data_IF_648162192046
#
_entry.id   IF_648162192046
#
_cell.length_a   1.000
_cell.length_b   1.000
_cell.length_c   1.000
_cell.angle_alpha   90.00
_cell.angle_beta   90.00
_cell.angle_gamma   90.00
#
_symmetry.space_group_name_H-M   'P 1'
#
loop_
_entity.id
_entity.type
_entity.pdbx_description
1 polymer ?
#
# COMPACT_ATOMS: atom_id res chain seq x y z
N UNK A 1 -47.93 16.06 -36.59
CA UNK A 1 -47.60 15.01 -35.47
C UNK A 1 -45.94 15.65 -35.16
N UNK A 2 -46.22 15.66 -34.00
CA UNK A 2 -44.79 15.70 -33.08
C UNK A 2 -44.50 13.88 -32.67
N UNK A 3 -42.93 14.51 -32.61
CA UNK A 3 -42.39 12.67 -31.94
C UNK A 3 -41.26 13.28 -30.58
N UNK A 4 -41.99 12.81 -29.62
CA UNK A 4 -41.66 12.88 -28.30
C UNK A 4 -40.70 12.03 -28.11
N UNK A 5 -39.27 12.25 -27.74
CA UNK A 5 -38.32 11.21 -26.88
C UNK A 5 -38.82 11.17 -25.79
N UNK A 6 -38.77 9.13 -25.48
CA UNK A 6 -38.32 8.67 -24.35
C UNK A 6 -37.62 8.41 -23.96
N UNK A 7 -36.20 8.94 -23.43
CA UNK A 7 -34.91 8.64 -23.24
C UNK A 7 -35.12 7.68 -21.95
N UNK A 8 -35.06 6.64 -21.76
CA UNK A 8 -35.14 5.77 -20.63
C UNK A 8 -33.58 5.85 -20.04
N UNK A 9 -32.83 6.75 -18.98
CA UNK A 9 -32.25 7.04 -18.32
C UNK A 9 -32.21 5.71 -17.11
N UNK A 10 -31.66 4.85 -17.12
CA UNK A 10 -31.86 3.55 -16.70
C UNK A 10 -30.48 4.51 -15.25
N UNK A 11 -31.35 4.86 -14.05
CA UNK A 11 -30.66 5.71 -12.96
C UNK A 11 -30.03 3.99 -12.02
N UNK A 12 -29.22 3.69 -12.54
CA UNK A 12 -28.46 3.11 -11.87
C UNK A 12 -27.47 3.78 -10.58
N UNK A 13 -27.97 2.76 -9.85
CA UNK A 13 -27.68 3.92 -8.30
C UNK A 13 -26.96 2.53 -7.57
N UNK A 14 -25.83 3.49 -8.06
CA UNK A 14 -24.64 3.14 -7.28
C UNK A 14 -24.87 2.92 -5.49
N UNK A 15 -25.32 1.89 -5.49
CA UNK A 15 -24.93 1.54 -3.95
C UNK A 15 -23.67 1.52 -3.46
N UNK A 16 -23.12 2.69 -2.58
CA UNK A 16 -21.69 2.53 -2.06
C UNK A 16 -21.82 1.79 -0.84
N UNK A 17 -21.67 0.46 -0.72
CA UNK A 17 -21.24 0.07 0.22
C UNK A 17 -19.95 -0.02 0.72
N UNK A 18 -20.09 0.45 1.97
CA UNK A 18 -19.24 0.23 2.94
C UNK A 18 -18.45 -1.08 2.57
N UNK A 19 -16.68 -1.18 2.24
CA UNK A 19 -16.17 -2.06 1.69
C UNK A 19 -15.68 -2.60 2.66
N UNK A 20 -16.47 -3.78 3.38
CA UNK A 20 -16.19 -4.72 4.57
C UNK A 20 -15.42 -5.97 3.93
N UNK A 21 -14.21 -6.37 4.84
CA UNK A 21 -13.46 -7.37 4.63
C UNK A 21 -12.83 -8.13 5.32
N UNK A 22 -13.07 -9.71 5.61
CA UNK A 22 -12.32 -10.19 6.48
C UNK A 22 -10.97 -10.90 6.55
N UNK A 23 -10.44 -11.33 7.61
CA UNK A 23 -9.07 -11.93 7.47
C UNK A 23 -8.36 -11.66 8.66
N UNK A 24 -7.09 -12.38 8.40
CA UNK A 24 -5.90 -11.72 9.50
C UNK A 24 -5.35 -10.60 9.44
N UNK A 25 -4.66 -9.96 10.52
CA UNK A 25 -4.25 -8.68 10.48
C UNK A 25 -3.14 -9.41 11.75
N UNK A 26 -1.83 -8.72 11.57
CA UNK A 26 -0.63 -9.04 12.16
C UNK A 26 -0.02 -7.07 12.01
N UNK A 27 1.23 -6.81 13.06
CA UNK A 27 1.09 -5.49 13.30
C UNK A 27 2.67 -5.97 12.77
N UNK A 28 3.75 -4.71 12.93
CA UNK A 28 5.14 -4.54 12.32
C UNK A 28 5.78 -4.67 13.37
N UNK A 29 7.09 -5.36 12.97
CA UNK A 29 8.12 -5.33 13.69
C UNK A 29 8.85 -3.79 14.15
N UNK A 30 9.45 -4.57 15.01
CA UNK A 30 10.18 -2.63 15.74
C UNK A 30 11.54 -2.15 14.80
N UNK A 31 11.73 -3.36 14.13
CA UNK A 31 12.84 -2.80 12.81
C UNK A 31 12.43 -1.96 11.50
N UNK A 32 11.11 -1.84 11.67
CA UNK A 32 10.58 -0.89 10.44
C UNK A 32 10.92 0.72 11.42
N UNK A 33 10.59 0.65 12.72
CA UNK A 33 11.19 2.16 13.01
C UNK A 33 11.80 3.15 12.46
N UNK A 34 11.34 4.58 11.98
CA UNK A 34 12.15 5.29 11.59
C UNK A 34 12.33 5.03 9.80
N UNK A 35 11.72 3.99 9.46
CA UNK A 35 11.46 3.68 7.88
C UNK A 35 10.39 4.79 7.29
N UNK A 36 10.97 4.49 5.40
CA UNK A 36 9.84 5.15 5.00
C UNK A 36 8.96 3.91 4.67
N UNK A 37 7.31 4.69 4.36
CA UNK A 37 6.06 3.55 4.24
C UNK A 37 6.39 4.08 2.67
N UNK A 38 5.20 3.07 1.67
CA UNK A 38 4.99 3.33 0.92
C UNK A 38 4.32 4.58 0.36
N UNK A 39 3.91 5.45 1.08
CA UNK A 39 3.02 6.96 1.31
C UNK A 39 4.33 7.96 1.01
N UNK A 40 5.61 7.54 1.31
CA UNK A 40 6.64 8.40 1.39
C UNK A 40 6.94 9.08 2.83
N UNK A 41 5.90 8.63 3.90
CA UNK A 41 5.54 9.12 5.52
C UNK A 41 6.91 8.17 6.04
N UNK A 42 7.40 8.63 7.13
CA UNK A 42 7.95 8.02 8.57
C UNK A 42 7.07 7.21 9.20
N UNK A 43 6.77 5.78 9.25
CA UNK A 43 6.79 5.01 10.01
C UNK A 43 6.97 5.54 11.03
N UNK A 44 6.18 4.59 12.69
CA UNK A 44 6.02 4.91 13.61
C UNK A 44 5.03 4.42 13.88
N UNK A 45 5.75 3.22 15.15
CA UNK A 45 4.79 2.21 15.77
C UNK A 45 3.57 2.82 16.79
N UNK A 46 3.66 3.97 17.54
CA UNK A 46 3.26 4.84 18.01
C UNK A 46 1.74 5.30 17.63
N UNK A 47 2.25 5.83 16.00
CA UNK A 47 0.77 6.43 15.43
C UNK A 47 -0.31 5.18 15.01
N UNK A 48 -1.64 5.87 14.74
CA UNK A 48 -2.66 4.65 14.34
C UNK A 48 -3.03 4.86 12.87
N UNK A 49 -1.63 3.64 12.18
CA UNK A 49 -1.38 3.53 10.84
C UNK A 49 -1.39 2.34 10.33
N UNK A 50 -1.65 1.58 9.33
CA UNK A 50 -1.27 0.27 8.61
C UNK A 50 -1.31 0.14 7.03
N UNK A 51 -0.72 -0.71 6.96
CA UNK A 51 -0.51 -1.26 5.42
C UNK A 51 -1.73 -2.42 5.22
N UNK A 52 -1.76 -1.31 4.08
CA UNK A 52 -3.18 -2.25 2.70
C UNK A 52 -3.05 -2.48 1.77
N UNK A 53 -2.89 -3.93 0.86
CA UNK A 53 -2.87 -4.02 -0.80
C UNK A 53 -3.08 -2.98 -1.78
N UNK A 54 -4.42 -2.56 -1.68
CA UNK A 54 -5.27 -2.17 -2.99
C UNK A 54 -6.11 -0.93 -2.48
N UNK A 55 -6.09 -0.14 -1.26
CA UNK A 55 -7.11 1.26 -0.51
C UNK A 55 -5.80 2.30 -0.78
N UNK A 56 -6.52 3.44 -1.21
CA UNK A 56 -5.71 4.63 -1.48
C UNK A 56 -5.05 5.17 0.38
N UNK A 57 -4.04 5.66 -0.11
CA UNK A 57 -3.50 6.25 0.99
C UNK A 57 -4.74 7.18 1.51
N UNK A 58 -3.92 7.47 2.68
CA UNK A 58 -5.33 8.57 3.40
C UNK A 58 -6.90 7.81 4.17
N UNK A 59 -6.81 6.41 3.39
CA UNK A 59 -8.45 5.71 3.67
C UNK A 59 -8.29 5.59 4.72
N UNK A 60 -9.47 5.77 6.02
CA UNK A 60 -9.60 5.52 7.27
C UNK A 60 -10.50 4.34 7.42
N UNK A 61 -9.52 3.54 8.39
CA UNK A 61 -10.64 2.15 8.31
C UNK A 61 -11.29 1.63 9.89
N UNK A 62 -12.04 1.60 9.88
CA UNK A 62 -12.39 0.92 11.54
C UNK A 62 -12.30 -0.46 11.37
N UNK A 63 -11.09 -0.96 12.31
CA UNK A 63 -10.76 -2.41 12.27
C UNK A 63 -11.35 -2.83 13.59
N UNK A 64 -12.48 -4.01 13.96
CA UNK A 64 -12.40 -4.57 15.15
C UNK A 64 -11.78 -6.04 14.66
N UNK A 65 -11.60 -6.43 15.69
CA UNK A 65 -10.78 -7.62 16.57
C UNK A 65 -11.72 -9.14 16.43
N UNK A 66 -12.35 -9.88 16.19
CA UNK A 66 -13.32 -10.48 15.92
C UNK A 66 -13.25 -11.49 17.08
N UNK A 67 -11.99 -11.84 17.73
CA UNK A 67 -12.10 -12.39 18.97
C UNK A 67 -12.69 -11.63 20.46
N UNK A 68 -12.42 -10.29 20.28
CA UNK A 68 -12.46 -9.92 22.24
C UNK A 68 -13.65 -8.05 21.54
N UNK A 69 -13.64 -8.28 20.03
CA UNK A 69 -14.87 -7.43 19.55
C UNK A 69 -14.55 -6.21 19.93
N UNK A 70 -13.17 -5.38 20.58
CA UNK A 70 -12.18 -3.97 20.21
C UNK A 70 -12.04 -3.97 19.02
N UNK A 71 -12.32 -2.40 18.97
CA UNK A 71 -12.41 -1.47 17.58
C UNK A 71 -11.50 -0.46 17.76
N UNK A 72 -10.42 -0.21 16.88
CA UNK A 72 -9.52 0.77 16.19
C UNK A 72 -9.76 1.49 14.72
N UNK A 73 -9.18 2.53 15.06
CA UNK A 73 -9.35 3.31 13.40
C UNK A 73 -8.26 3.55 13.42
N UNK A 74 -7.99 3.36 11.82
CA UNK A 74 -6.36 3.52 11.42
C UNK A 74 -6.79 4.04 9.87
N UNK A 75 -5.55 4.84 9.61
CA UNK A 75 -5.21 5.61 8.72
C UNK A 75 -4.13 4.63 7.66
N UNK A 76 -4.46 4.22 5.99
CA UNK A 76 -3.76 3.61 5.02
C UNK A 76 -2.67 4.64 4.75
N UNK A 77 -1.30 3.91 4.85
CA UNK A 77 -0.22 4.79 4.56
C UNK A 77 0.87 3.88 4.29
N UNK A 78 0.78 2.77 4.09
CA UNK A 78 1.83 1.66 3.41
C UNK A 78 1.16 0.80 2.55
N UNK A 79 2.02 0.11 1.62
CA UNK A 79 1.25 -1.11 0.92
C UNK A 79 2.04 -3.00 1.67
N UNK A 80 0.97 -3.51 1.92
CA UNK A 80 1.29 -4.84 2.73
C UNK A 80 -0.34 -5.19 3.08
N UNK A 81 -0.84 -6.38 3.72
CA UNK A 81 0.45 -7.22 3.49
C UNK A 81 1.18 -8.36 2.35
N UNK A 82 1.61 -8.84 2.00
CA UNK A 82 2.62 -9.90 1.22
C UNK A 82 2.12 -11.09 1.25
N UNK A 83 2.21 -11.39 2.40
CA UNK A 83 1.57 -12.85 3.24
C UNK A 83 0.07 -13.41 2.46
N UNK A 84 -0.05 -14.09 2.19
CA UNK A 84 -1.36 -15.12 1.87
C UNK A 84 -2.24 -14.57 3.15
N UNK A 85 -3.64 -14.75 2.90
CA UNK A 85 -4.63 -15.17 4.59
C UNK A 85 -4.91 -13.55 5.31
N UNK A 86 -3.12 -13.22 5.30
CA UNK A 86 -3.46 -11.24 5.89
C UNK A 86 -3.70 -10.45 5.10
N UNK A 87 -4.59 -9.62 5.55
CA UNK A 87 -5.29 -8.54 4.62
C UNK A 87 -4.69 -7.14 5.08
N UNK A 88 -4.21 -7.05 6.49
CA UNK A 88 -4.05 -5.58 6.95
C UNK A 88 -2.64 -5.68 7.48
N UNK A 89 -1.67 -4.74 7.89
CA UNK A 89 -0.33 -4.85 9.09
C UNK A 89 -1.04 -3.85 9.54
N UNK A 90 -0.63 -4.00 11.17
CA UNK A 90 -1.14 -2.23 11.84
C UNK A 90 0.39 -2.04 12.57
N UNK A 91 0.28 -0.58 12.88
CA UNK A 91 1.04 -0.45 14.10
C UNK A 91 1.03 -1.02 15.39
N UNK A 92 2.36 -1.00 15.80
CA UNK A 92 2.32 -1.98 17.43
C UNK A 92 1.29 -1.35 18.49
N UNK A 93 0.91 0.05 18.27
CA UNK A 93 -0.02 0.78 19.20
C UNK A 93 -1.27 0.24 18.69
N UNK A 94 -1.98 0.33 17.52
CA UNK A 94 -3.01 -0.02 17.01
C UNK A 94 -3.50 -1.83 17.58
N UNK A 95 -2.35 -2.57 17.24
CA UNK A 95 -2.20 -3.98 17.81
C UNK A 95 -2.21 -4.03 19.91
N UNK A 96 -1.87 -2.99 20.57
CA UNK A 96 -2.24 -2.70 21.66
C UNK A 96 -3.56 -2.65 22.14
N UNK A 97 -4.41 -1.48 21.24
CA UNK A 97 -5.41 -1.20 21.51
C UNK A 97 -6.86 -2.54 21.33
N UNK A 98 -6.42 -2.75 19.71
CA UNK A 98 -7.02 -4.47 19.77
C UNK A 98 -6.81 -5.49 20.52
N UNK A 99 -5.81 -5.10 21.33
CA UNK A 99 -5.35 -6.53 22.23
C UNK A 99 -5.27 -7.86 21.28
N UNK A 100 -3.92 -7.51 20.84
CA UNK A 100 -3.79 -9.37 20.19
C UNK A 100 -2.44 -9.44 19.78
N UNK A 101 -1.24 -8.45 21.00
CA UNK A 101 0.49 -8.48 21.04
C UNK A 101 0.82 -9.77 21.23
N UNK A 102 -0.04 -10.49 22.00
CA UNK A 102 0.32 -11.98 22.77
C UNK A 102 0.77 -12.86 21.91
N UNK A 103 -0.70 -12.78 20.59
CA UNK A 103 -0.69 -13.50 19.62
C UNK A 103 0.13 -13.06 18.34
N UNK A 104 0.55 -12.11 18.00
CA UNK A 104 1.27 -11.38 16.85
C UNK A 104 0.25 -11.70 15.45
N UNK A 105 -0.87 -12.21 15.51
CA UNK A 105 -1.85 -12.16 14.51
C UNK A 105 -3.07 -12.47 15.07
N UNK A 106 -4.45 -11.84 14.75
CA UNK A 106 -5.74 -12.45 15.01
C UNK A 106 -6.62 -12.40 13.98
N UNK A 107 -8.07 -12.88 14.30
CA UNK A 107 -8.65 -12.06 12.61
C UNK A 107 -9.21 -10.75 13.03
N UNK A 108 -9.87 -10.13 11.87
CA UNK A 108 -10.14 -9.17 11.89
C UNK A 108 -11.63 -9.00 10.89
N UNK A 109 -12.36 -7.86 10.85
CA UNK A 109 -13.05 -7.22 10.30
C UNK A 109 -12.88 -6.06 9.96
N UNK A 110 -12.82 -5.57 8.45
CA UNK A 110 -12.24 -4.05 8.64
C UNK A 110 -13.12 -3.35 7.53
N UNK A 111 -13.52 -2.19 7.76
CA UNK A 111 -14.81 -1.52 7.23
C UNK A 111 -14.18 0.16 7.20
N UNK A 112 -14.73 0.69 5.64
CA UNK A 112 -13.97 1.82 5.43
C UNK A 112 -14.95 3.04 5.73
N UNK A 113 -14.38 3.98 6.72
CA UNK A 113 -14.88 5.45 7.24
C UNK A 113 -14.89 6.19 6.44
N UNK A 114 -16.24 6.48 5.50
CA UNK A 114 -16.65 7.18 5.02
C UNK A 114 -17.21 8.41 6.13
N UNK A 115 -16.26 10.18 5.60
CA UNK A 115 -16.93 11.05 6.44
C UNK A 115 -18.29 11.66 6.46
N UNK A 116 -19.14 11.00 5.33
CA UNK A 116 -20.33 11.28 5.00
C UNK A 116 -21.55 10.73 5.86
N UNK A 117 -21.02 9.31 5.70
CA UNK A 117 -21.45 8.07 7.16
C UNK A 117 -22.07 8.65 8.44
N UNK A 118 -21.04 9.84 8.84
CA UNK A 118 -21.20 9.96 10.12
C UNK A 118 -22.47 10.96 10.40
N UNK A 119 -22.82 11.76 9.43
CA UNK A 119 -23.56 12.28 9.79
C UNK A 119 -25.08 11.78 9.77
N UNK A 120 -25.39 11.00 8.83
CA UNK A 120 -26.63 10.08 8.70
C UNK A 120 -27.43 9.63 9.74
N UNK A 121 -26.12 8.78 11.22
CA UNK A 121 -26.56 8.09 11.88
C UNK A 121 -27.03 8.59 13.25
N UNK A 122 -26.89 10.42 13.28
CA UNK A 122 -27.28 11.47 14.38
C UNK A 122 -28.28 11.77 14.03
N UNK A 123 -29.17 11.97 12.49
CA UNK A 123 -29.98 12.53 12.19
C UNK A 123 -31.98 12.04 12.76
N UNK A 124 -32.15 11.57 13.42
CA UNK A 124 -33.22 10.77 14.02
C UNK A 124 -34.47 11.45 15.55
N UNK A 125 -33.24 12.57 16.21
CA UNK A 125 -33.60 13.03 17.47
C UNK A 125 -33.19 14.16 17.72
N UNK A 126 -33.57 15.03 16.30
CA UNK A 126 -33.82 16.99 16.80
C UNK A 126 -34.51 17.15 15.58
N UNK A 127 -35.94 17.30 16.00
CA UNK A 127 -36.84 18.01 15.14
C UNK A 127 -38.16 18.69 15.90
N UNK A 128 -37.37 20.19 16.53
CA UNK A 128 -38.23 21.11 17.32
C UNK A 128 -37.54 22.24 17.44
N UNK A 129 -37.99 23.52 17.04
CA UNK A 129 -37.74 24.82 16.87
C UNK A 129 -36.52 25.07 16.27
N UNK A 130 -37.27 25.94 15.18
CA UNK A 130 -36.30 27.37 14.28
C UNK A 130 -36.70 28.39 15.37
N UNK A 131 -35.86 29.69 15.44
CA UNK A 131 -34.80 30.08 14.11
C UNK A 131 -34.14 31.13 15.09
N UNK A 132 -33.70 32.32 14.52
CA UNK A 132 -33.43 33.02 13.48
C UNK A 132 -32.12 34.36 13.72
N UNK A 133 -31.75 34.91 12.36
CA UNK A 133 -31.33 36.29 12.60
C UNK A 133 -29.44 36.03 11.94
N UNK A 134 -28.94 36.55 11.53
CA UNK A 134 -28.60 37.87 10.02
C UNK A 134 -27.64 38.19 10.92
N UNK A 135 -26.47 39.15 10.39
CA UNK A 135 -26.22 39.53 8.96
C UNK A 135 -24.90 40.04 8.23
N UNK A 136 -24.38 40.12 7.05
CA UNK A 136 -23.63 40.67 6.25
C UNK A 136 -22.12 40.99 6.63
N UNK A 137 -21.47 41.16 5.81
CA UNK A 137 -20.34 41.35 4.99
C UNK A 137 -19.11 42.89 5.64
N UNK A 138 -18.27 43.06 5.30
CA UNK A 138 -17.18 42.72 4.16
C UNK A 138 -15.83 43.92 4.31
N UNK A 139 -14.45 43.74 3.18
CA UNK A 139 -13.96 44.67 2.90
C UNK A 139 -12.61 44.57 3.42
N UNK A 140 -11.60 44.42 2.03
CA UNK A 140 -10.22 44.43 2.20
C UNK A 140 -9.22 45.52 3.00
N UNK A 141 -7.78 45.78 2.67
CA UNK A 141 -7.07 45.94 1.86
C UNK A 141 -5.30 46.43 2.28
N UNK A 142 -4.87 46.57 1.17
CA UNK A 142 -3.28 47.45 1.10
C UNK A 142 -1.97 46.75 1.88
N UNK A 143 -0.98 46.77 1.35
CA UNK A 143 -0.62 47.40 0.78
C UNK A 143 0.77 47.37 -0.01
N UNK A 144 1.23 47.81 -0.91
CA UNK A 144 2.80 47.77 -1.76
C UNK A 144 4.22 47.24 -1.03
N UNK A 145 5.10 46.86 -1.93
CA UNK A 145 6.30 46.76 -2.31
C UNK A 145 6.96 46.77 -3.73
N UNK A 146 8.19 47.41 -3.89
CA UNK A 146 8.05 47.26 -5.64
C UNK A 146 9.78 47.72 -6.21
N UNK A 147 10.06 47.65 -7.39
CA UNK A 147 11.66 47.78 -7.54
C UNK A 147 12.60 47.01 -7.10
N UNK A 148 13.67 46.33 -7.77
CA UNK A 148 14.52 47.10 -8.62
C UNK A 148 15.43 46.40 -10.25
N UNK A 149 15.40 47.43 -11.27
CA UNK A 149 16.05 46.54 -13.02
C UNK A 149 16.99 46.25 -12.91
N UNK A 150 17.98 45.83 -13.67
CA UNK A 150 17.87 45.02 -14.97
C UNK A 150 18.99 44.97 -15.67
N UNK A 151 18.99 44.58 -16.61
CA UNK A 151 20.43 44.53 -18.07
C UNK A 151 21.91 43.85 -17.59
N UNK A 152 22.07 42.96 -18.35
CA UNK A 152 21.97 42.47 -19.78
C UNK A 152 23.70 41.73 -20.51
N UNK A 153 23.33 41.07 -20.90
CA UNK A 153 24.36 40.29 -22.16
C UNK A 153 25.31 39.71 -21.34
N UNK A 154 26.18 39.10 -22.31
CA UNK A 154 26.00 37.92 -23.36
C UNK A 154 26.79 36.80 -24.03
N UNK A 155 27.19 36.67 -25.38
CA UNK A 155 27.29 35.42 -25.92
C UNK A 155 28.46 34.63 -26.15
N UNK A 156 28.60 32.91 -25.79
CA UNK A 156 29.35 32.24 -27.05
C UNK A 156 28.82 30.92 -26.51
N UNK A 157 28.19 30.56 -27.99
CA UNK A 157 28.32 29.50 -29.01
C UNK A 157 29.23 27.72 -28.91
N UNK A 158 28.92 27.19 -28.96
CA UNK A 158 28.28 26.91 -30.27
C UNK A 158 28.24 24.98 -30.33
N UNK A 159 27.37 24.35 -30.57
CA UNK A 159 27.58 23.07 -31.38
C UNK A 159 25.96 22.49 -31.37
N UNK A 160 25.50 22.56 -32.79
CA UNK A 160 24.42 22.14 -33.03
C UNK A 160 24.48 20.95 -33.74
N UNK A 161 24.00 19.43 -33.39
CA UNK A 161 23.46 18.52 -34.44
C UNK A 161 21.74 18.14 -34.13
N UNK A 162 21.62 18.59 -35.12
CA UNK A 162 19.59 18.53 -35.54
C UNK A 162 19.95 16.46 -35.51
N UNK A 163 18.45 16.02 -34.80
CA UNK A 163 17.98 14.70 -35.22
C UNK A 163 16.36 15.45 -35.66
N UNK A 164 15.51 14.82 -36.31
CA UNK A 164 14.57 15.60 -36.68
C UNK A 164 13.17 15.46 -35.97
N UNK A 165 12.57 15.67 -36.24
CA UNK A 165 11.58 16.51 -35.48
C UNK A 165 10.01 15.49 -35.44
N UNK A 166 9.84 14.59 -34.53
CA UNK A 166 8.99 13.83 -33.86
C UNK A 166 7.86 14.99 -33.18
N UNK A 167 6.69 14.80 -33.43
CA UNK A 167 5.83 16.02 -33.09
C UNK A 167 5.27 15.08 -31.61
N UNK A 168 6.47 15.21 -30.50
CA UNK A 168 5.83 14.91 -29.25
C UNK A 168 4.85 16.02 -28.73
N UNK A 169 3.46 15.03 -28.58
CA UNK A 169 2.54 15.87 -27.74
C UNK A 169 3.08 16.50 -26.33
N UNK A 170 2.89 17.56 -25.81
CA UNK A 170 3.26 17.83 -24.80
C UNK A 170 3.06 16.61 -23.46
N UNK A 171 3.87 16.36 -22.95
CA UNK A 171 4.20 15.48 -21.87
C UNK A 171 3.85 16.10 -20.44
N UNK A 172 2.63 15.43 -20.08
CA UNK A 172 2.06 15.44 -18.75
C UNK A 172 2.78 15.03 -17.78
N UNK A 173 3.57 16.43 -17.06
CA UNK A 173 4.66 16.01 -15.90
C UNK A 173 3.62 15.23 -15.16
N UNK A 174 4.08 13.51 -14.74
CA UNK A 174 3.75 12.99 -14.00
C UNK A 174 4.96 13.43 -12.81
N UNK A 175 4.03 13.90 -11.71
CA UNK A 175 4.52 14.25 -10.60
C UNK A 175 4.75 12.58 -9.80
N UNK A 176 6.12 12.03 -10.10
CA UNK A 176 6.70 10.87 -9.09
C UNK A 176 6.30 10.76 -8.00
N UNK A 177 5.48 10.88 -7.06
CA UNK A 177 5.29 10.47 -5.54
C UNK A 177 6.04 9.39 -5.04
N UNK A 178 6.79 9.27 -3.76
CA UNK A 178 7.34 8.22 -3.63
C UNK A 178 8.21 7.38 -4.51
N UNK A 179 9.13 7.88 -4.74
CA UNK A 179 10.14 7.22 -5.76
C UNK A 179 10.92 6.59 -5.03
N UNK A 180 11.26 5.11 -5.19
CA UNK A 180 12.24 4.18 -4.86
C UNK A 180 13.33 3.48 -5.64
N UNK A 181 14.21 3.55 -5.00
CA UNK A 181 15.65 3.12 -6.15
C UNK A 181 15.75 1.53 -5.32
N UNK A 182 15.50 0.48 -6.43
CA UNK A 182 16.98 -0.45 -6.00
C UNK A 182 17.45 -1.20 -6.62
N UNK A 183 18.52 -1.40 -6.68
CA UNK A 183 19.92 -2.69 -7.04
C UNK A 183 19.64 -3.63 -7.36
N UNK A 184 19.07 -4.37 -8.21
CA UNK A 184 19.09 -6.08 -7.95
C UNK A 184 20.35 -6.28 -9.20
N UNK A 185 21.31 -7.35 -8.54
CA UNK A 185 22.20 -8.05 -9.08
C UNK A 185 21.38 -9.39 -9.57
N UNK A 186 21.15 -9.86 -10.51
CA UNK A 186 20.59 -10.82 -11.45
C UNK A 186 21.50 -12.01 -11.44
N UNK A 187 21.53 -13.01 -11.20
CA UNK A 187 22.46 -14.44 -12.08
C UNK A 187 20.53 -15.05 -12.33
N UNK A 188 20.41 -15.68 -13.82
CA UNK A 188 19.94 -16.97 -13.88
C UNK A 188 20.80 -18.31 -13.48
N UNK A 189 19.73 -19.32 -13.08
CA UNK A 189 20.51 -20.33 -11.99
C UNK A 189 19.80 -21.39 -12.68
N UNK A 190 20.34 -22.59 -12.98
CA UNK A 190 19.90 -24.10 -12.82
C UNK A 190 19.82 -24.35 -11.08
N UNK A 191 18.60 -24.35 -10.67
CA UNK A 191 18.34 -24.89 -9.32
C UNK A 191 18.67 -26.48 -8.76
N UNK A 192 19.34 -27.04 -7.58
CA UNK A 192 19.64 -28.16 -7.58
C UNK A 192 19.38 -28.43 -5.96
N UNK A 193 18.90 -28.02 -5.34
CA UNK A 193 18.32 -27.66 -3.78
C UNK A 193 16.84 -27.75 -3.36
N UNK A 194 16.77 -28.18 -2.19
CA UNK A 194 15.84 -27.93 -1.28
C UNK A 194 15.50 -26.41 -0.86
N UNK A 195 14.68 -25.24 -0.62
CA UNK A 195 14.21 -24.15 -0.18
C UNK A 195 12.98 -24.00 0.14
N UNK A 196 12.91 -23.08 0.90
CA UNK A 196 11.86 -22.67 1.32
C UNK A 196 10.48 -21.32 1.16
N UNK A 197 9.57 -22.04 0.31
CA UNK A 197 9.04 -20.63 -0.31
C UNK A 197 8.04 -19.73 0.92
N UNK A 198 7.85 -18.56 0.61
CA UNK A 198 7.78 -18.02 1.72
C UNK A 198 6.40 -16.76 1.58
N UNK A 199 6.56 -16.88 0.00
CA UNK A 199 5.41 -15.73 -0.75
C UNK A 199 5.31 -15.97 -2.35
N UNK A 200 4.51 -15.29 -2.62
CA UNK A 200 4.12 -15.23 -4.14
C UNK A 200 3.55 -13.61 -4.67
N UNK A 201 3.83 -13.40 -5.60
CA UNK A 201 3.80 -11.59 -5.93
C UNK A 201 3.16 -12.34 -7.61
N UNK A 202 2.27 -11.10 -7.66
CA UNK A 202 2.18 -10.97 -9.34
C UNK A 202 2.79 -9.58 -9.55
N UNK A 203 2.84 -8.79 -9.30
CA UNK A 203 3.34 -7.54 -8.81
C UNK A 203 4.96 -7.37 -8.86
N UNK A 204 5.88 -6.44 -10.02
CA UNK A 204 7.13 -6.92 -9.88
C UNK A 204 7.88 -5.75 -8.41
N UNK A 205 7.11 -4.68 -8.43
CA UNK A 205 7.62 -3.80 -7.34
C UNK A 205 7.37 -4.53 -5.64
N UNK A 206 6.29 -5.34 -5.92
CA UNK A 206 5.84 -5.62 -4.51
C UNK A 206 6.74 -6.90 -3.97
N UNK A 207 7.11 -7.71 -5.10
CA UNK A 207 8.13 -8.82 -5.04
C UNK A 207 9.66 -7.91 -4.74
N UNK A 208 10.40 -6.38 -5.39
CA UNK A 208 11.10 -5.95 -4.79
C UNK A 208 11.49 -5.31 -3.74
N UNK A 209 10.07 -4.45 -3.36
CA UNK A 209 10.37 -4.59 -1.86
C UNK A 209 10.83 -5.39 -0.83
N UNK A 210 9.46 -6.85 -1.11
CA UNK A 210 9.95 -7.38 -0.26
C UNK A 210 11.47 -8.41 -0.11
N UNK A 211 11.75 -8.55 -1.72
CA UNK A 211 13.05 -9.01 -1.84
C UNK A 211 14.53 -8.08 -0.83
N UNK A 212 14.12 -6.88 -0.74
CA UNK A 212 14.60 -5.82 -0.02
C UNK A 212 14.87 -5.77 1.01
N UNK A 213 13.51 -6.18 1.55
CA UNK A 213 13.20 -6.32 3.24
C UNK A 213 14.07 -8.12 4.05
N UNK A 214 13.93 -8.66 2.92
CA UNK A 214 14.46 -9.83 2.90
C UNK A 214 15.42 -9.72 3.14
N UNK A 215 16.79 -8.81 2.69
CA UNK A 215 17.82 -8.60 2.55
C UNK A 215 18.47 -7.97 3.75
N UNK A 216 17.67 -7.64 4.92
CA UNK A 216 18.09 -6.56 5.93
C UNK A 216 17.92 -7.54 7.18
N UNK A 217 17.08 -8.90 6.82
CA UNK A 217 16.29 -9.83 7.66
C UNK A 217 17.49 -11.04 7.89
N UNK A 218 17.34 -11.66 6.84
CA UNK A 218 18.06 -12.93 6.31
C UNK A 218 19.86 -12.80 5.44
N UNK A 219 20.54 -13.18 6.52
CA UNK A 219 21.60 -13.30 5.06
C UNK A 219 22.03 -14.66 3.90
N UNK A 220 20.85 -15.35 4.21
CA UNK A 220 20.57 -16.04 2.99
C UNK A 220 20.46 -16.09 1.99
N UNK A 221 20.81 -17.24 1.18
CA UNK A 221 20.43 -16.81 -0.06
C UNK A 221 19.29 -16.63 -0.41
N UNK A 222 18.29 -15.61 -1.45
CA UNK A 222 17.11 -15.17 -2.07
C UNK A 222 17.04 -15.80 -3.13
N UNK A 223 16.48 -16.85 -3.19
CA UNK A 223 15.78 -17.00 -4.58
C UNK A 223 14.73 -16.49 -5.27
N UNK A 224 14.81 -15.62 -6.01
CA UNK A 224 13.11 -15.32 -6.76
C UNK A 224 13.02 -16.89 -8.26
N UNK A 225 11.78 -17.20 -8.26
CA UNK A 225 11.54 -18.58 -9.37
C UNK A 225 10.23 -17.63 -9.76
N UNK A 226 10.24 -17.04 -11.01
CA UNK A 226 9.27 -16.69 -11.97
C UNK A 226 8.61 -17.68 -13.02
N UNK A 227 7.68 -17.97 -13.04
CA UNK A 227 6.47 -18.89 -13.51
C UNK A 227 5.79 -17.82 -14.41
N UNK A 228 5.14 -18.07 -15.60
CA UNK A 228 4.41 -17.95 -16.34
C UNK A 228 3.44 -18.53 -17.30
N UNK A 229 2.10 -18.45 -16.92
CA UNK A 229 0.74 -19.31 -17.65
C UNK A 229 -0.53 -18.43 -18.28
N UNK A 230 -1.10 -18.88 -18.70
CA UNK A 230 -2.23 -17.98 -19.35
C UNK A 230 -2.92 -17.06 -18.58
N UNK A 231 -2.79 -17.00 -17.51
CA UNK A 231 -3.09 -15.93 -15.94
C UNK A 231 -2.28 -15.25 -15.53
N UNK A 232 -0.95 -14.74 -16.25
CA UNK A 232 0.08 -14.03 -16.33
C UNK A 232 1.37 -14.10 -15.87
N UNK A 233 1.81 -13.43 -15.22
CA UNK A 233 3.16 -14.11 -14.76
C UNK A 233 3.40 -14.04 -13.13
N UNK A 234 3.69 -14.99 -12.50
CA UNK A 234 3.69 -14.86 -11.03
C UNK A 234 5.47 -15.00 -10.50
N UNK A 235 5.79 -14.44 -9.46
CA UNK A 235 7.40 -14.80 -8.89
C UNK A 235 6.98 -15.25 -7.60
N UNK A 236 8.09 -16.18 -7.07
CA UNK A 236 7.61 -17.17 -5.81
C UNK A 236 9.17 -16.66 -5.33
N UNK A 237 9.00 -16.53 -3.94
CA UNK A 237 10.26 -15.88 -3.04
C UNK A 237 10.45 -17.62 -2.31
N UNK A 238 12.38 -17.70 -2.56
CA UNK A 238 12.68 -19.05 -1.68
C UNK A 238 13.70 -18.97 -1.20
N UNK A 239 13.61 -19.04 0.23
CA UNK A 239 15.14 -18.63 0.85
C UNK A 239 15.83 -20.05 0.96
N UNK A 240 16.87 -19.88 1.07
CA UNK A 240 18.15 -21.11 1.63
C UNK A 240 18.16 -21.46 -0.04
N UNK A 241 19.55 -22.40 0.10
CA UNK A 241 19.64 -23.75 -0.86
C UNK A 241 20.23 -24.38 -0.11
N UNK A 242 19.40 -25.75 0.19
CA UNK A 242 19.72 -26.65 1.13
C UNK A 242 19.92 -28.06 0.06
N UNK A 243 20.95 -28.65 0.53
CA UNK A 243 21.28 -29.77 -0.12
C UNK A 243 20.29 -30.82 0.20
N UNK A 244 19.89 -30.96 0.98
CA UNK A 244 18.41 -32.10 1.41
C UNK A 244 17.52 -31.01 2.48
N UNK A 245 16.12 -32.07 2.14
CA UNK A 245 15.35 -31.51 2.52
C UNK A 245 15.35 -31.70 3.93
N UNK A 246 15.96 -32.09 5.09
CA UNK A 246 15.95 -32.37 6.58
C UNK A 246 16.50 -30.72 7.08
N UNK A 247 17.35 -30.49 6.33
CA UNK A 247 17.90 -28.97 6.52
C UNK A 247 16.73 -27.67 6.22
N UNK A 248 16.30 -27.65 5.12
CA UNK A 248 14.96 -27.13 4.81
C UNK A 248 13.90 -26.83 5.48
N UNK A 249 13.43 -28.61 6.31
CA UNK A 249 12.75 -28.49 7.27
C UNK A 249 13.09 -27.85 8.51
N UNK A 250 14.12 -28.22 8.97
CA UNK A 250 14.64 -26.94 10.28
C UNK A 250 14.67 -25.78 9.76
N UNK A 251 15.03 -25.20 8.97
CA UNK A 251 14.58 -23.64 8.45
C UNK A 251 13.21 -23.25 8.49
N UNK A 252 12.19 -24.25 7.80
CA UNK A 252 11.23 -23.55 7.51
C UNK A 252 10.51 -23.63 8.97
N UNK A 253 11.00 -24.48 10.03
CA UNK A 253 10.24 -23.64 11.42
C UNK A 253 10.77 -22.23 12.01
N UNK A 254 11.73 -22.11 11.68
CA UNK A 254 12.05 -20.90 12.17
C UNK A 254 11.56 -19.66 11.60
N UNK A 255 11.53 -19.67 9.76
CA UNK A 255 10.83 -18.83 9.02
C UNK A 255 9.62 -18.58 8.85
N UNK A 256 8.90 -20.09 9.16
CA UNK A 256 7.54 -20.12 9.65
C UNK A 256 6.66 -19.18 10.75
N UNK A 257 7.14 -18.56 11.84
CA UNK A 257 7.02 -18.42 13.12
C UNK A 257 6.98 -16.69 12.39
N UNK A 258 7.37 -15.82 11.45
CA UNK A 258 7.41 -14.68 10.98
C UNK A 258 6.52 -14.94 9.46
N UNK A 259 6.73 -15.65 8.55
CA UNK A 259 6.11 -16.02 7.25
C UNK A 259 4.97 -17.29 7.65
N UNK A 260 3.87 -17.05 8.29
CA UNK A 260 2.83 -18.54 8.13
C UNK A 260 2.46 -18.91 6.67
N UNK A 261 2.57 -19.98 6.73
CA UNK A 261 2.09 -21.05 5.78
C UNK A 261 3.30 -21.36 4.37
N UNK A 262 4.70 -20.96 5.00
CA UNK A 262 5.91 -20.82 4.61
C UNK A 262 6.24 -22.91 4.24
N UNK A 263 6.79 -23.01 3.12
CA UNK A 263 6.72 -24.65 2.78
C UNK A 263 7.80 -24.84 2.26
N UNK A 264 8.00 -26.30 2.05
CA UNK A 264 9.16 -26.99 1.08
C UNK A 264 9.20 -27.17 0.20
N UNK A 265 10.32 -26.35 -1.05
CA UNK A 265 10.04 -26.72 -2.83
C UNK A 265 11.43 -27.59 -3.13
N UNK A 266 10.95 -28.87 -3.47
CA UNK A 266 11.84 -29.49 -3.90
C UNK A 266 12.08 -28.93 -5.20
N UNK A 267 13.53 -28.46 -5.47
CA UNK A 267 14.32 -27.91 -6.68
C UNK A 267 15.67 -28.75 -7.36
N UNK A 268 15.44 -29.72 -6.85
CA UNK A 268 16.73 -31.10 -7.65
C UNK A 268 15.90 -31.56 -8.48
N UNK A 269 14.79 -31.26 -9.01
CA UNK A 269 14.40 -32.05 -10.24
C UNK A 269 13.55 -31.14 -11.27
N UNK A 270 13.89 -30.17 -11.36
CA UNK A 270 13.54 -28.47 -12.61
C UNK A 270 13.60 -29.20 -13.50
#
# INVERSE_FOLDING_TARGET
>A
MKNNILLLFILCSIAIQAQVQKGKASYYDDKFEGRKTSSGEIFQQAKATAAHRTLAFGTKLKVTNLKNMKQAVVIINDRGPFIRGRIIDLSKSVAKELDFLGEGVTEVEIEVINKDTASSSSLKNSSIKQEKNDVLEKVESNKKGTLVQAKKNENKQQSQKNFETEKTTPAQTSIYTGVEFFSIDTRQIEPNFYGVQIGSFREMINLMRFTAELKTTFKEDITVQSKSNNAGRVYTVILGQFSNRDSAVRFKKEVEITYEGAFIVDMTKS
#
